data_IF_255046283129
#
_entry.id   IF_255046283129
#
_cell.length_a   1.000
_cell.length_b   1.000
_cell.length_c   1.000
_cell.angle_alpha   90.00
_cell.angle_beta   90.00
_cell.angle_gamma   90.00
#
_symmetry.space_group_name_H-M   'P 1'
#
loop_
_entity.id
_entity.type
_entity.pdbx_description
1 polymer ?
#
# COMPACT_ATOMS: atom_id res chain seq x y z
N UNK A 1 -21.42 19.23 -21.63
CA UNK A 1 -19.90 19.70 -21.19
C UNK A 1 -19.17 17.89 -20.38
N UNK A 2 -17.88 18.13 -20.50
CA UNK A 2 -17.73 16.58 -19.58
C UNK A 2 -17.85 17.23 -18.56
N UNK A 3 -18.17 16.32 -17.69
CA UNK A 3 -17.56 16.07 -16.21
C UNK A 3 -16.51 16.34 -15.80
N UNK A 4 -15.95 16.98 -14.75
CA UNK A 4 -14.35 16.59 -14.36
C UNK A 4 -13.99 15.42 -13.53
N UNK A 5 -12.90 14.58 -14.38
CA UNK A 5 -12.92 13.98 -13.07
C UNK A 5 -11.26 14.22 -12.32
N UNK A 6 -11.58 13.30 -11.35
CA UNK A 6 -10.83 14.06 -10.06
C UNK A 6 -10.21 12.83 -9.17
N UNK A 7 -8.96 13.39 -9.08
CA UNK A 7 -8.06 11.57 -8.28
C UNK A 7 -8.59 12.38 -6.53
N UNK A 8 -8.84 12.11 -5.29
CA UNK A 8 -9.15 11.59 -4.01
C UNK A 8 -8.20 10.90 -3.33
N UNK A 9 -7.41 11.19 -2.56
CA UNK A 9 -6.56 10.69 -1.60
C UNK A 9 -6.74 10.51 -0.37
N UNK A 10 -6.63 9.55 0.63
CA UNK A 10 -6.83 8.83 2.00
C UNK A 10 -5.15 8.62 2.10
N UNK A 11 -4.30 9.59 3.63
CA UNK A 11 -3.51 8.77 4.15
C UNK A 11 -3.60 8.34 5.07
N UNK A 12 -2.84 7.35 5.56
CA UNK A 12 -2.47 6.44 6.93
C UNK A 12 -1.03 6.28 7.07
N UNK A 13 -0.55 6.19 8.12
CA UNK A 13 0.43 6.42 8.95
C UNK A 13 0.57 4.52 9.82
N UNK A 14 1.37 3.81 9.36
CA UNK A 14 1.43 2.82 10.60
C UNK A 14 2.86 2.61 10.74
N UNK A 15 2.97 2.34 12.45
CA UNK A 15 4.93 1.61 12.50
C UNK A 15 5.07 0.03 12.47
N UNK A 16 6.06 -0.13 11.52
CA UNK A 16 6.13 -1.72 11.28
C UNK A 16 7.68 -1.82 11.30
N UNK A 17 8.56 -2.86 11.61
CA UNK A 17 9.44 -3.50 11.44
C UNK A 17 9.33 -4.39 10.49
N UNK A 18 10.74 -4.44 9.76
CA UNK A 18 10.93 -5.69 8.67
C UNK A 18 12.65 -6.06 8.60
N UNK A 19 13.17 -6.59 7.59
CA UNK A 19 14.11 -6.93 7.06
C UNK A 19 14.18 -7.56 5.72
N UNK A 20 15.02 -6.50 4.86
CA UNK A 20 14.79 -7.52 3.13
C UNK A 20 15.42 -8.69 3.41
N UNK A 21 14.99 -9.65 2.99
CA UNK A 21 15.21 -11.12 3.37
C UNK A 21 14.32 -11.92 2.00
N UNK A 22 15.09 -12.71 1.03
CA UNK A 22 15.15 -14.00 0.30
C UNK A 22 15.20 -15.09 0.68
N UNK A 23 13.95 -15.95 1.02
CA UNK A 23 13.83 -17.36 1.73
C UNK A 23 14.52 -17.97 0.93
N UNK A 24 14.05 -17.71 -0.36
CA UNK A 24 15.21 -18.38 -1.49
C UNK A 24 16.73 -18.87 -1.57
N UNK A 25 17.24 -17.32 -0.57
CA UNK A 25 18.65 -17.43 -1.00
C UNK A 25 19.02 -17.84 0.19
N UNK A 26 21.05 -18.00 0.46
CA UNK A 26 21.39 -18.33 1.34
C UNK A 26 21.58 -17.16 2.31
N UNK A 27 21.68 -17.21 3.72
CA UNK A 27 22.00 -16.03 4.42
C UNK A 27 23.04 -14.94 4.03
N UNK A 28 24.29 -15.62 3.54
CA UNK A 28 25.66 -14.88 3.01
C UNK A 28 24.88 -14.14 1.74
N UNK A 29 24.33 -14.82 0.96
CA UNK A 29 23.78 -14.45 -0.27
C UNK A 29 22.53 -12.96 0.38
N UNK A 30 21.56 -13.44 1.52
CA UNK A 30 21.18 -12.10 1.81
C UNK A 30 21.43 -10.89 2.24
N UNK A 31 23.05 -10.89 2.88
CA UNK A 31 23.44 -10.37 3.55
C UNK A 31 24.44 -9.08 2.05
N UNK A 32 24.72 -9.85 1.87
CA UNK A 32 25.27 -9.27 0.11
C UNK A 32 24.54 -8.12 -0.90
N UNK A 33 23.08 -8.64 -0.79
CA UNK A 33 22.23 -8.16 -1.90
C UNK A 33 21.63 -6.93 -1.14
N UNK A 34 21.16 -6.99 0.34
CA UNK A 34 20.58 -6.08 0.98
C UNK A 34 21.49 -5.47 2.03
N UNK A 35 22.36 -5.88 2.13
CA UNK A 35 23.33 -5.47 3.55
C UNK A 35 22.87 -4.85 4.70
N UNK A 36 23.15 -3.71 5.27
CA UNK A 36 22.15 -3.15 6.65
C UNK A 36 20.69 -3.26 6.30
N UNK A 37 20.17 -2.97 5.18
CA UNK A 37 18.41 -3.87 5.54
C UNK A 37 17.90 -5.51 5.67
N UNK A 38 19.07 -5.79 5.55
CA UNK A 38 19.02 -7.51 5.73
C UNK A 38 18.79 -7.60 7.32
N UNK A 39 19.02 -6.71 8.42
CA UNK A 39 18.94 -6.69 9.56
C UNK A 39 17.36 -6.24 9.62
N UNK A 40 16.75 -6.12 11.30
CA UNK A 40 15.36 -5.94 11.30
C UNK A 40 15.72 -4.38 11.48
N UNK A 41 15.15 -3.85 11.40
CA UNK A 41 14.83 -2.05 11.65
C UNK A 41 13.33 -2.05 11.25
N UNK A 42 12.85 -0.53 11.52
CA UNK A 42 12.03 0.30 11.46
C UNK A 42 11.54 1.14 10.70
N UNK A 43 10.41 1.81 10.41
CA UNK A 43 9.87 2.60 10.04
C UNK A 43 8.67 3.40 10.38
N UNK A 44 8.19 4.38 9.95
CA UNK A 44 7.05 5.20 10.40
C UNK A 44 6.59 5.18 8.87
N UNK A 45 5.55 4.21 7.79
CA UNK A 45 5.20 3.94 7.29
C UNK A 45 4.08 4.92 7.16
N UNK A 46 4.17 5.62 5.56
CA UNK A 46 2.83 6.36 5.40
C UNK A 46 2.41 5.20 4.06
N UNK A 47 1.13 5.22 3.94
CA UNK A 47 0.36 4.37 2.78
C UNK A 47 -0.66 5.45 2.75
N UNK A 48 -0.84 5.75 1.33
CA UNK A 48 -1.98 6.14 1.03
C UNK A 48 -2.52 5.92 -0.43
N UNK A 49 -3.87 6.37 -0.48
CA UNK A 49 -4.93 5.23 -1.61
C UNK A 49 -5.54 6.36 -2.25
N UNK A 50 -5.82 5.68 -3.02
CA UNK A 50 -6.18 6.85 -4.58
C UNK A 50 -7.22 6.73 -5.02
N UNK A 51 -8.17 7.13 -5.21
CA UNK A 51 -8.99 6.66 -5.84
C UNK A 51 -9.47 7.70 -6.82
N UNK A 52 -10.35 7.52 -8.27
CA UNK A 52 -10.81 8.76 -9.00
C UNK A 52 -11.98 8.54 -9.82
N UNK A 53 -12.78 9.56 -10.12
CA UNK A 53 -13.88 9.55 -10.83
C UNK A 53 -14.15 11.03 -11.11
N UNK A 54 -15.55 10.72 -11.61
CA UNK A 54 -16.05 11.65 -11.56
C UNK A 54 -16.69 12.57 -10.72
N UNK A 55 -16.89 13.76 -10.93
CA UNK A 55 -17.64 15.06 -9.63
C UNK A 55 -19.11 14.37 -9.50
N UNK A 56 -19.87 13.85 -8.26
CA UNK A 56 -21.15 13.89 -8.31
C UNK A 56 -21.77 14.97 -8.14
N UNK A 57 -22.71 15.56 -9.09
CA UNK A 57 -23.57 17.15 -9.07
C UNK A 57 -24.27 17.40 -7.63
N UNK A 58 -24.79 16.24 -7.08
CA UNK A 58 -25.69 16.26 -6.02
C UNK A 58 -24.35 15.90 -5.06
N UNK A 59 -23.52 15.55 -5.12
CA UNK A 59 -23.21 15.68 -3.27
C UNK A 59 -21.78 15.94 -3.37
N UNK A 60 -21.82 16.56 -4.42
CA UNK A 60 -20.02 17.48 -4.65
C UNK A 60 -18.69 16.20 -4.56
N UNK A 61 -18.66 14.95 -4.41
CA UNK A 61 -17.89 14.23 -4.44
C UNK A 61 -18.15 12.92 -4.78
N UNK A 62 -16.34 12.88 -5.49
CA UNK A 62 -16.32 11.68 -6.27
C UNK A 62 -16.65 10.24 -5.68
N UNK A 63 -16.21 10.21 -4.29
CA UNK A 63 -16.43 9.10 -3.39
C UNK A 63 -16.67 9.57 -1.86
N UNK A 64 -17.07 8.86 -1.29
CA UNK A 64 -16.94 9.22 0.45
C UNK A 64 -15.61 8.44 1.19
N UNK A 65 -15.09 9.74 1.47
CA UNK A 65 -13.77 9.60 2.08
C UNK A 65 -13.51 8.33 3.44
N UNK A 66 -15.05 8.47 4.48
CA UNK A 66 -15.24 8.00 5.17
C UNK A 66 -15.18 6.39 5.02
N UNK A 67 -15.97 6.00 3.77
CA UNK A 67 -15.52 4.30 3.81
C UNK A 67 -14.12 3.94 2.72
N UNK A 68 -13.24 4.92 2.19
CA UNK A 68 -12.08 4.61 2.13
C UNK A 68 -10.96 4.72 3.28
N UNK A 69 -11.69 5.17 4.22
CA UNK A 69 -10.92 5.50 5.40
C UNK A 69 -11.14 4.11 6.50
N UNK A 70 -12.27 3.66 6.33
CA UNK A 70 -12.73 2.49 6.75
C UNK A 70 -11.52 1.19 6.41
N UNK A 71 -11.66 1.33 5.10
CA UNK A 71 -11.11 -0.14 4.70
C UNK A 71 -9.44 0.05 4.67
N UNK A 72 -9.12 1.13 4.45
CA UNK A 72 -7.61 1.22 4.91
C UNK A 72 -7.21 0.87 6.54
N UNK A 73 -8.01 1.27 7.49
CA UNK A 73 -7.71 0.99 8.83
C UNK A 73 -7.95 -0.38 8.75
N UNK A 74 -8.84 -0.88 8.20
CA UNK A 74 -8.97 -2.29 8.34
C UNK A 74 -7.66 -3.41 8.02
N UNK A 75 -7.78 -2.82 6.35
CA UNK A 75 -6.61 -3.63 5.62
C UNK A 75 -5.35 -3.10 5.70
N UNK A 76 -5.10 -1.97 6.35
CA UNK A 76 -3.51 -1.45 6.59
C UNK A 76 -3.42 -1.38 8.14
N UNK A 77 -3.81 -0.49 8.70
CA UNK A 77 -3.76 -0.09 10.21
C UNK A 77 -3.77 -1.47 11.10
N UNK A 78 -4.81 -2.28 11.15
CA UNK A 78 -5.15 -3.06 11.99
C UNK A 78 -3.89 -4.59 11.79
N UNK A 79 -3.71 -4.48 10.56
CA UNK A 79 -2.96 -5.70 9.56
C UNK A 79 -1.22 -5.46 10.51
N UNK A 80 -0.76 -4.37 9.89
CA UNK A 80 0.59 -3.67 10.10
C UNK A 80 0.95 -2.98 10.80
N UNK A 81 0.29 -2.36 11.74
CA UNK A 81 0.50 -1.46 12.95
C UNK A 81 1.63 -2.17 14.52
N UNK A 82 2.43 -2.06 14.60
CA UNK A 82 3.53 -2.59 15.61
C UNK A 82 3.83 -3.90 15.14
N UNK A 83 4.01 -4.57 13.81
CA UNK A 83 4.35 -5.74 13.91
C UNK A 83 5.56 -5.86 12.75
N UNK A 84 6.47 -6.71 12.99
CA UNK A 84 7.53 -7.46 11.91
C UNK A 84 6.49 -8.07 11.16
N UNK A 85 6.38 -6.96 9.98
CA UNK A 85 6.26 -7.52 8.66
C UNK A 85 6.21 -8.70 8.22
N UNK A 86 7.44 -8.89 8.03
CA UNK A 86 8.24 -10.41 7.74
C UNK A 86 7.17 -11.53 8.32
N UNK A 87 6.60 -11.54 9.73
CA UNK A 87 5.54 -12.79 10.02
C UNK A 87 4.50 -12.56 9.64
N UNK A 88 3.64 -11.00 8.93
CA UNK A 88 2.36 -11.31 8.48
C UNK A 88 1.60 -12.57 7.46
N UNK A 89 1.16 -12.99 7.69
CA UNK A 89 0.21 -13.99 6.45
C UNK A 89 0.63 -14.14 5.28
N UNK A 90 0.16 -13.08 5.15
CA UNK A 90 -0.51 -12.62 3.56
C UNK A 90 0.85 -12.15 2.84
N UNK A 91 2.05 -11.66 3.67
CA UNK A 91 3.79 -11.47 3.23
C UNK A 91 4.70 -12.41 3.38
N UNK A 92 4.04 -14.00 3.64
CA UNK A 92 4.84 -14.60 3.96
C UNK A 92 5.50 -14.97 2.52
N UNK A 93 6.85 -15.47 2.75
CA UNK A 93 7.14 -15.59 1.44
C UNK A 93 7.93 -14.73 0.37
N UNK A 94 7.51 -13.56 0.63
CA UNK A 94 7.96 -11.98 -0.08
C UNK A 94 9.07 -11.43 0.47
N UNK A 95 9.46 -10.82 -0.77
CA UNK A 95 10.91 -9.71 -0.06
C UNK A 95 10.28 -8.30 0.29
N UNK A 96 9.96 -8.29 1.78
CA UNK A 96 8.97 -7.26 1.91
C UNK A 96 9.82 -5.88 2.51
N UNK A 97 9.44 -5.21 0.83
CA UNK A 97 10.31 -3.86 0.21
C UNK A 97 8.95 -2.53 -0.07
N UNK A 98 9.34 -1.67 0.13
CA UNK A 98 8.38 -0.75 -0.09
C UNK A 98 7.61 -1.45 -1.34
N UNK A 99 7.99 -1.85 -2.60
CA UNK A 99 7.40 -2.02 -4.01
C UNK A 99 6.29 -3.12 -3.92
N UNK A 100 6.92 -4.09 -2.79
CA UNK A 100 5.73 -5.55 -2.89
C UNK A 100 5.13 -5.39 -1.84
N UNK A 101 4.59 -4.33 -0.63
CA UNK A 101 4.18 -3.80 0.07
C UNK A 101 2.78 -3.03 -0.66
N UNK A 102 3.21 -2.48 -1.50
CA UNK A 102 2.38 -1.57 -2.55
C UNK A 102 1.48 -2.47 -3.58
N UNK A 103 2.26 -3.44 -3.60
CA UNK A 103 1.48 -4.13 -4.66
C UNK A 103 0.10 -5.24 -3.44
N UNK A 104 0.61 -6.03 -2.68
CA UNK A 104 0.20 -6.46 -1.92
C UNK A 104 -1.30 -5.71 -1.30
N UNK A 105 -0.62 -4.69 -0.75
CA UNK A 105 -1.91 -3.58 -0.20
C UNK A 105 -2.53 -3.24 -1.64
N UNK A 106 -2.23 -3.05 -2.60
CA UNK A 106 -3.61 -2.68 -3.63
C UNK A 106 -4.18 -4.28 -3.95
N UNK A 107 -4.03 -5.05 -3.70
CA UNK A 107 -4.42 -6.60 -4.19
C UNK A 107 -5.75 -6.95 -3.08
N UNK A 108 -5.07 -6.31 -1.86
CA UNK A 108 -6.14 -6.58 -0.46
C UNK A 108 -7.49 -5.20 -0.57
N UNK A 109 -6.86 -3.87 -1.10
CA UNK A 109 -7.74 -2.94 -1.04
C UNK A 109 -8.75 -2.64 -2.54
N UNK A 110 -8.05 -3.45 -2.94
CA UNK A 110 -8.96 -3.77 -4.89
C UNK A 110 -10.04 -4.77 -4.62
N UNK A 111 -9.63 -5.87 -3.95
CA UNK A 111 -10.63 -6.62 -3.54
C UNK A 111 -12.32 -6.38 -2.94
N UNK A 112 -11.75 -5.37 -2.23
CA UNK A 112 -13.21 -4.53 -1.59
C UNK A 112 -13.84 -3.05 -2.18
N UNK A 113 -13.08 -3.33 -3.53
CA UNK A 113 -13.61 -1.95 -4.40
C UNK A 113 -15.03 -1.44 -4.22
N UNK A 114 -16.07 -2.50 -4.43
CA UNK A 114 -17.32 -2.18 -4.51
C UNK A 114 -17.67 -1.08 -3.37
N UNK A 115 -16.78 -1.28 -2.27
CA UNK A 115 -16.90 -0.80 -0.77
C UNK A 115 -16.59 0.81 -1.11
N UNK A 116 -16.00 1.29 -1.56
CA UNK A 116 -15.12 2.36 -2.21
C UNK A 116 -15.79 3.66 -2.95
N UNK A 117 -16.99 3.46 -3.40
CA UNK A 117 -17.91 4.27 -4.36
C UNK A 117 -17.06 5.14 -5.55
N UNK A 118 -15.87 4.66 -5.52
CA UNK A 118 -14.72 4.40 -6.96
C UNK A 118 -14.12 3.62 -7.08
N UNK A 119 -13.32 3.72 -8.70
CA UNK A 119 -12.64 2.74 -8.68
C UNK A 119 -10.70 2.88 -7.93
N UNK A 120 -9.91 1.98 -7.35
CA UNK A 120 -8.59 2.37 -7.09
C UNK A 120 -7.75 2.52 -7.71
N UNK A 121 -7.32 3.82 -8.15
CA UNK A 121 -6.14 4.47 -8.86
C UNK A 121 -4.59 4.08 -8.50
N UNK A 122 -4.58 4.25 -7.51
CA UNK A 122 -2.74 3.92 -6.81
C UNK A 122 -3.07 3.29 -5.46
N UNK A 123 -2.09 2.85 -4.97
CA UNK A 123 -1.53 2.59 -3.98
C UNK A 123 -0.13 3.54 -3.79
N UNK A 124 0.78 4.42 -2.56
CA UNK A 124 1.90 4.89 -2.64
C UNK A 124 2.35 4.54 -1.20
N UNK A 125 3.36 3.71 -0.70
CA UNK A 125 3.97 2.88 0.23
C UNK A 125 4.93 4.07 0.61
N UNK A 126 5.71 4.98 1.31
CA UNK A 126 6.30 5.66 1.51
C UNK A 126 7.20 5.25 3.43
N UNK A 127 8.40 4.65 3.10
CA UNK A 127 9.06 4.12 3.68
C UNK A 127 9.56 5.47 4.58
N UNK A 128 10.23 6.68 4.41
CA UNK A 128 10.16 8.14 4.85
C UNK A 128 9.29 9.00 3.89
N UNK A 129 10.10 10.17 4.04
CA UNK A 129 9.23 11.69 3.25
C UNK A 129 10.33 11.52 2.21
N UNK A 130 11.46 10.85 2.19
CA UNK A 130 12.16 10.67 0.93
C UNK A 130 11.90 9.76 -0.14
N UNK A 131 11.59 9.04 0.20
CA UNK A 131 11.50 7.48 -0.54
C UNK A 131 10.28 6.75 -0.44
N UNK A 132 9.82 6.50 -1.59
CA UNK A 132 8.22 5.60 -1.87
C UNK A 132 8.28 4.86 -2.97
N UNK A 133 7.28 4.25 -2.96
CA UNK A 133 7.11 3.37 -4.21
C UNK A 133 5.51 3.53 -4.50
N UNK A 134 5.00 3.40 -5.48
CA UNK A 134 3.78 3.73 -6.37
C UNK A 134 3.36 2.27 -7.57
N UNK A 135 1.93 2.04 -6.74
CA UNK A 135 1.33 0.85 -7.52
C UNK A 135 0.24 1.32 -8.17
N UNK A 136 -0.16 1.11 -9.41
CA UNK A 136 -1.22 1.68 -10.45
C UNK A 136 -1.99 0.90 -11.17
N UNK A 137 -1.95 -0.46 -10.31
CA UNK A 137 -2.35 -1.87 -10.85
C UNK A 137 -1.93 -2.35 -12.01
N UNK A 138 -2.17 -3.53 -12.34
CA UNK A 138 -1.47 -4.30 -13.71
C UNK A 138 -1.53 -3.11 -14.51
N UNK A 139 -0.42 -3.61 -15.52
CA UNK A 139 -0.57 -2.55 -16.70
C UNK A 139 -1.82 -3.37 -18.16
N UNK A 140 -2.20 -2.36 -18.67
CA UNK A 140 -3.27 -2.19 -19.17
C UNK A 140 -2.45 -3.29 -20.50
N UNK A 141 -3.84 -4.95 -20.61
CA UNK A 141 -3.35 -5.58 -21.55
C UNK A 141 -2.43 -6.58 -21.45
N UNK A 142 -2.33 -6.59 -20.21
CA UNK A 142 -1.66 -7.95 -19.13
C UNK A 142 -2.09 -8.70 -18.97
#
# INVERSE_FOLDING_TARGET
>A
MQQPVLTITHRMEFAGAHRMDNPGLSAERNQEVFGACNRIHGHNYTVEASLAGPLDPETGMVANLVDLMRVMREEVFEQLDHRLLNEVEWLEGVVVSAETLAVALWDRIKAREDELGAPLVCIRVCESAAAWAEYRGPAAGA
#
